data_IF_882956821580
#
_entry.id   IF_882956821580
#
_cell.length_a   1.000
_cell.length_b   1.000
_cell.length_c   1.000
_cell.angle_alpha   90.00
_cell.angle_beta   90.00
_cell.angle_gamma   90.00
#
_symmetry.space_group_name_H-M   'P 1'
#
loop_
_entity.id
_entity.type
_entity.pdbx_description
1 polymer ?
#
# COMPACT_ATOMS: atom_id res chain seq x y z
N UNK A 1 11.75 -3.61 1.36
CA UNK A 1 10.34 -3.89 1.99
C UNK A 1 9.76 -4.92 1.84
N UNK A 2 10.07 -5.79 1.34
CA UNK A 2 9.09 -7.59 1.99
C UNK A 2 9.82 -7.65 3.32
N UNK A 3 11.08 -7.79 3.31
CA UNK A 3 12.03 -8.35 4.40
C UNK A 3 11.52 -7.27 5.56
N UNK A 4 11.09 -5.33 5.49
CA UNK A 4 10.29 -4.76 6.50
C UNK A 4 9.06 -5.69 7.10
N UNK A 5 8.18 -5.75 6.30
CA UNK A 5 6.82 -5.88 6.46
C UNK A 5 6.95 -7.28 7.12
N UNK A 6 8.20 -8.31 6.80
CA UNK A 6 8.36 -9.80 7.19
C UNK A 6 8.80 -9.55 8.76
N UNK A 7 9.57 -8.56 9.08
CA UNK A 7 10.07 -8.16 10.29
C UNK A 7 9.13 -7.50 10.90
N UNK A 8 8.43 -6.37 10.41
CA UNK A 8 7.28 -5.89 11.33
C UNK A 8 6.14 -6.96 11.45
N UNK A 9 5.82 -8.18 11.20
CA UNK A 9 4.46 -9.02 10.81
C UNK A 9 5.39 -10.16 11.96
N UNK A 10 6.52 -10.28 11.84
CA UNK A 10 7.12 -11.51 12.05
C UNK A 10 6.78 -12.73 11.11
N UNK A 11 6.22 -12.90 10.19
CA UNK A 11 6.28 -14.04 9.11
C UNK A 11 6.19 -13.28 8.02
N UNK A 12 6.31 -14.76 6.77
CA UNK A 12 6.53 -14.58 5.68
C UNK A 12 5.35 -13.88 4.77
N UNK A 13 5.49 -13.41 3.86
CA UNK A 13 4.96 -12.91 2.94
C UNK A 13 4.93 -12.80 1.55
N UNK A 14 4.02 -13.07 1.05
CA UNK A 14 4.12 -13.33 -0.81
C UNK A 14 4.04 -11.79 -0.94
N UNK A 15 4.57 -11.22 -2.21
CA UNK A 15 4.33 -9.38 -2.66
C UNK A 15 4.11 -9.90 -3.99
N UNK A 16 3.24 -9.29 -4.55
CA UNK A 16 3.04 -8.94 -5.82
C UNK A 16 2.72 -7.83 -6.67
N UNK A 17 3.21 -7.46 -7.79
CA UNK A 17 2.51 -6.15 -8.51
C UNK A 17 1.45 -6.41 -9.09
N UNK A 18 0.71 -5.53 -8.69
CA UNK A 18 -0.82 -5.34 -9.15
C UNK A 18 -1.15 -3.83 -10.04
N UNK A 19 -1.73 -4.60 -11.18
CA UNK A 19 -2.28 -3.13 -12.32
C UNK A 19 -3.73 -2.79 -11.02
N UNK A 20 -3.46 -2.04 -10.84
CA UNK A 20 -4.97 -1.34 -10.24
C UNK A 20 -5.54 -0.36 -11.12
N UNK A 21 -5.28 -0.01 -12.10
CA UNK A 21 -5.93 0.87 -13.31
C UNK A 21 -7.20 0.60 -13.16
N UNK A 22 -8.63 1.51 -12.91
CA UNK A 22 -10.07 1.26 -13.34
C UNK A 22 -10.43 0.56 -12.01
N UNK A 23 -9.81 0.11 -10.89
CA UNK A 23 -10.73 -0.64 -9.46
C UNK A 23 -10.56 0.52 -8.50
N UNK A 24 -9.67 1.73 -8.74
CA UNK A 24 -9.55 3.06 -8.27
C UNK A 24 -9.95 4.52 -8.78
N UNK A 25 -9.84 5.68 -8.37
CA UNK A 25 -10.06 6.82 -8.47
C UNK A 25 -8.71 7.06 -9.60
N UNK A 26 -8.49 7.54 -10.97
CA UNK A 26 -7.66 7.84 -11.35
C UNK A 26 -6.16 8.32 -10.76
N UNK A 27 -6.96 9.60 -9.95
CA UNK A 27 -5.83 10.44 -9.41
C UNK A 27 -5.05 9.36 -8.06
N UNK A 28 -5.18 7.88 -7.52
CA UNK A 28 -4.56 7.41 -7.04
C UNK A 28 -3.63 6.45 -7.93
N UNK A 29 -3.66 6.41 -8.64
CA UNK A 29 -3.02 5.20 -10.02
C UNK A 29 -1.71 6.17 -10.31
N UNK A 30 -2.27 7.97 -10.29
CA UNK A 30 -1.31 8.71 -11.22
C UNK A 30 -0.32 8.95 -9.48
N UNK A 31 -0.80 8.65 -8.41
CA UNK A 31 -0.24 9.24 -7.20
C UNK A 31 0.84 7.82 -6.46
N UNK A 32 0.43 6.85 -6.78
CA UNK A 32 0.88 5.36 -6.07
C UNK A 32 1.01 4.43 -6.92
N UNK A 33 1.71 3.37 -6.85
CA UNK A 33 2.38 2.22 -6.97
C UNK A 33 1.44 0.78 -5.73
N UNK A 34 0.73 -0.01 -6.84
CA UNK A 34 0.04 -0.78 -5.98
C UNK A 34 0.91 -2.28 -5.84
N UNK A 35 0.78 -3.08 -4.70
CA UNK A 35 1.17 -4.32 -5.01
C UNK A 35 0.04 -5.36 -4.14
N UNK A 36 -0.44 -6.32 -3.96
CA UNK A 36 -0.76 -7.06 -3.20
C UNK A 36 0.37 -7.70 -2.42
N UNK A 37 -0.21 -7.83 -0.70
CA UNK A 37 0.49 -8.74 -0.09
C UNK A 37 -0.24 -9.78 0.08
N UNK A 38 -0.08 -11.26 0.28
CA UNK A 38 -0.88 -12.36 1.06
C UNK A 38 -0.45 -12.91 1.93
N UNK A 39 -0.33 -13.42 2.90
CA UNK A 39 -0.11 -14.47 4.02
C UNK A 39 -2.28 -14.94 4.50
N UNK A 40 -1.66 -16.05 4.65
CA UNK A 40 -2.52 -17.42 5.41
C UNK A 40 -3.88 -16.93 4.96
N UNK A 41 -4.29 -17.10 3.84
CA UNK A 41 -5.36 -16.81 3.04
C UNK A 41 -6.03 -15.29 3.68
N UNK A 42 -5.01 -14.24 3.95
CA UNK A 42 -5.35 -12.79 3.39
C UNK A 42 -4.77 -12.24 2.96
N UNK A 43 -5.02 -11.45 2.45
CA UNK A 43 -5.12 -10.45 1.04
C UNK A 43 -4.76 -8.39 1.69
N UNK A 44 -3.80 -8.66 1.36
CA UNK A 44 -3.76 -6.53 1.35
C UNK A 44 -3.46 -6.37 0.24
N UNK A 45 -3.87 -4.61 0.23
CA UNK A 45 -3.52 -4.09 -0.62
C UNK A 45 -2.62 -2.64 -0.26
N UNK A 46 -1.36 -2.75 -0.75
CA UNK A 46 -0.22 -1.97 -0.45
C UNK A 46 -0.19 -0.91 -1.37
N UNK A 47 -0.16 0.37 -0.98
CA UNK A 47 0.17 1.44 -1.50
C UNK A 47 1.11 2.22 -1.58
N UNK A 48 2.38 1.98 -2.33
CA UNK A 48 3.32 2.40 -2.50
C UNK A 48 3.26 4.53 -3.05
N UNK A 49 3.67 5.24 -2.66
CA UNK A 49 4.06 6.74 -3.26
C UNK A 49 5.01 6.62 -4.20
N UNK A 50 4.58 6.97 -5.25
CA UNK A 50 5.53 7.43 -6.57
C UNK A 50 6.52 8.38 -6.19
N UNK A 51 6.13 9.54 -4.97
CA UNK A 51 6.96 10.61 -4.76
C UNK A 51 6.81 10.57 -3.10
N UNK A 52 7.96 11.71 -2.77
CA UNK A 52 7.41 11.85 -1.28
C UNK A 52 6.21 12.62 -1.30
N UNK A 53 5.76 11.99 -0.41
CA UNK A 53 4.53 12.77 0.22
C UNK A 53 4.63 13.09 1.54
N UNK A 54 4.11 14.29 2.36
CA UNK A 54 4.25 14.41 3.68
C UNK A 54 3.11 13.57 4.61
N UNK A 55 3.33 13.48 5.66
CA UNK A 55 2.49 12.48 6.69
C UNK A 55 1.31 12.93 6.73
N UNK A 56 0.67 14.60 6.62
CA UNK A 56 -0.58 14.60 6.60
C UNK A 56 -1.44 14.09 5.62
N UNK A 57 -0.87 14.04 4.23
CA UNK A 57 -1.34 13.67 2.73
C UNK A 57 -1.53 12.49 2.96
N UNK A 58 -0.14 11.57 3.28
CA UNK A 58 -0.71 10.46 3.33
C UNK A 58 -1.96 9.58 4.08
N UNK A 59 -2.08 10.29 5.32
CA UNK A 59 -2.85 10.00 6.17
C UNK A 59 -4.59 10.41 5.83
N UNK A 60 -4.16 11.77 4.96
CA UNK A 60 -5.39 11.71 4.51
C UNK A 60 -6.07 11.04 3.09
N UNK A 61 -4.91 10.33 1.93
CA UNK A 61 -5.28 9.72 1.27
C UNK A 61 -5.59 8.36 1.64
N UNK A 62 -4.76 7.89 3.05
CA UNK A 62 -5.34 6.62 3.26
C UNK A 62 -6.58 6.56 3.59
N UNK A 63 -7.58 7.66 4.51
CA UNK A 63 -8.81 7.93 4.86
C UNK A 63 -9.22 7.66 3.71
N UNK A 64 -9.28 7.89 2.62
CA UNK A 64 -10.11 8.14 1.35
C UNK A 64 -10.00 6.98 0.23
N UNK A 65 -9.25 6.22 0.68
CA UNK A 65 -8.76 4.92 -0.05
C UNK A 65 -9.44 3.45 0.39
N UNK A 66 -9.28 3.74 2.19
CA UNK A 66 -10.31 3.26 3.23
C UNK A 66 -11.93 3.12 2.94
N UNK A 67 -12.19 3.77 2.75
CA UNK A 67 -13.53 3.94 2.42
C UNK A 67 -13.87 3.30 1.43
N UNK A 68 -13.31 3.03 -0.05
CA UNK A 68 -13.07 2.54 -1.61
C UNK A 68 -12.99 0.68 -0.87
N UNK A 69 -11.86 0.44 -0.22
CA UNK A 69 -11.55 -0.66 -0.27
C UNK A 69 -11.74 -1.37 1.51
N UNK A 70 -11.76 -2.01 1.54
CA UNK A 70 -12.18 -2.76 3.25
C UNK A 70 -10.30 -2.98 3.83
N UNK A 71 -9.73 -3.18 2.96
CA UNK A 71 -8.01 -4.21 3.70
C UNK A 71 -6.83 -2.96 2.95
N UNK A 72 -6.62 -1.73 2.99
CA UNK A 72 -5.59 -0.58 2.75
C UNK A 72 -4.55 -0.74 3.66
N UNK A 73 -3.35 -0.68 2.96
CA UNK A 73 -1.80 -0.53 4.14
C UNK A 73 -1.34 0.65 2.71
N UNK A 74 -0.97 1.70 3.29
CA UNK A 74 -0.16 3.04 2.86
C UNK A 74 1.42 2.77 3.53
N UNK A 75 2.50 2.89 2.90
CA UNK A 75 3.99 2.25 3.14
C UNK A 75 4.41 3.32 2.36
N UNK A 76 4.77 4.79 3.43
CA UNK A 76 5.86 5.49 3.00
C UNK A 76 7.31 5.14 2.93
N UNK A 77 7.46 5.05 1.89
CA UNK A 77 9.34 4.52 1.51
C UNK A 77 10.04 5.38 1.57
N UNK A 78 9.51 6.85 2.43
CA UNK A 78 10.50 7.84 2.99
C UNK A 78 11.12 7.27 4.60
N UNK A 79 10.40 6.29 5.31
CA UNK A 79 11.02 6.14 6.67
C UNK A 79 11.43 4.50 6.53
N UNK A 80 11.87 4.00 5.51
CA UNK A 80 12.71 2.79 5.20
C UNK A 80 14.03 3.26 5.56
N UNK A 81 14.94 3.92 6.61
CA UNK A 81 16.01 3.88 6.71
C UNK A 81 16.71 2.15 7.11
#
# INVERSE_FOLDING_TARGET
>A
MKEFIEKSIGMEVDIKDVDYNGKLPMIYSSLYDFKIASMHNIEWLIAIPKEKINLAQLRKNHRQIEKQKDCFVIINSSLSR
#
